data_IF_012559288444
#
_entry.id   IF_012559288444
#
_cell.length_a   1.000
_cell.length_b   1.000
_cell.length_c   1.000
_cell.angle_alpha   90.00
_cell.angle_beta   90.00
_cell.angle_gamma   90.00
#
_symmetry.space_group_name_H-M   'P 1'
#
loop_
_entity.id
_entity.type
_entity.pdbx_description
1 polymer ?
#
# COMPACT_ATOMS: atom_id res chain seq x y z
N UNK A 1 19.01 7.31 -11.51
CA UNK A 1 17.29 7.50 -10.95
C UNK A 1 17.47 7.20 -9.42
N UNK A 2 17.20 8.50 -8.94
CA UNK A 2 17.16 8.67 -7.75
C UNK A 2 16.76 7.92 -6.77
N UNK A 3 17.72 6.74 -6.15
CA UNK A 3 17.32 5.55 -5.59
C UNK A 3 16.86 5.64 -4.24
N UNK A 4 16.16 6.76 -3.79
CA UNK A 4 15.59 6.94 -2.78
C UNK A 4 14.42 6.10 -2.11
N UNK A 5 14.74 5.14 -0.94
CA UNK A 5 13.96 3.98 -0.04
C UNK A 5 12.85 4.88 0.05
N UNK A 6 11.71 4.64 -0.10
CA UNK A 6 10.36 5.49 0.03
C UNK A 6 9.71 4.22 1.35
N UNK A 7 9.57 5.28 2.57
CA UNK A 7 9.08 4.34 3.72
C UNK A 7 7.90 5.27 4.07
N UNK A 8 6.46 4.30 4.25
CA UNK A 8 5.50 5.06 4.66
C UNK A 8 4.98 4.51 6.14
N UNK A 9 4.64 5.12 6.80
CA UNK A 9 4.37 4.56 8.06
C UNK A 9 2.67 5.00 8.52
N UNK A 10 2.42 4.25 8.92
CA UNK A 10 0.69 4.06 9.24
C UNK A 10 0.33 3.96 10.58
N UNK A 11 0.49 5.26 11.32
CA UNK A 11 0.32 5.23 12.62
C UNK A 11 -1.60 5.35 13.16
N UNK A 12 -1.88 4.34 14.09
CA UNK A 12 -3.54 4.21 14.32
C UNK A 12 -3.37 4.98 16.18
N UNK A 13 -3.71 6.00 16.59
CA UNK A 13 -4.04 6.47 17.64
C UNK A 13 -5.53 5.62 18.77
N UNK A 14 -5.67 4.63 18.16
CA UNK A 14 -6.39 3.65 18.66
C UNK A 14 -5.89 3.15 20.10
N UNK A 15 -6.00 3.58 21.68
CA UNK A 15 -5.47 2.98 22.64
C UNK A 15 -5.75 1.64 22.99
N UNK A 16 -6.83 1.19 22.10
CA UNK A 16 -7.18 -0.32 22.65
C UNK A 16 -7.35 -1.38 21.78
N UNK A 17 -6.71 -2.67 22.36
CA UNK A 17 -6.06 -3.49 21.04
C UNK A 17 -7.45 -4.49 20.64
N UNK A 18 -8.40 -4.15 21.13
CA UNK A 18 -9.97 -4.87 20.77
C UNK A 18 -10.15 -5.76 19.68
N UNK A 19 -9.26 -5.13 18.10
CA UNK A 19 -9.11 -5.38 16.86
C UNK A 19 -7.34 -5.76 16.54
N UNK A 20 -7.86 -6.39 15.48
CA UNK A 20 -6.59 -6.73 14.85
C UNK A 20 -5.85 -5.61 14.12
N UNK A 21 -4.04 -5.49 13.88
CA UNK A 21 -4.20 -3.64 13.60
C UNK A 21 -4.29 -3.84 12.46
N UNK A 22 -4.23 -4.44 11.43
CA UNK A 22 -4.54 -4.14 10.08
C UNK A 22 -5.97 -3.86 10.27
N UNK A 23 -6.92 -3.98 10.74
CA UNK A 23 -8.26 -4.17 11.05
C UNK A 23 -8.97 -2.50 11.43
N UNK A 24 -7.81 -1.34 12.23
CA UNK A 24 -8.12 -0.30 12.63
C UNK A 24 -8.40 0.36 11.10
N UNK A 25 -9.09 1.60 11.06
CA UNK A 25 -10.10 2.52 10.54
C UNK A 25 -9.68 3.61 9.62
N UNK A 26 -9.08 4.45 10.81
CA UNK A 26 -8.45 5.75 10.61
C UNK A 26 -6.55 5.56 11.27
N UNK A 27 -5.66 6.22 9.42
CA UNK A 27 -4.06 5.58 10.16
C UNK A 27 -3.61 7.57 9.72
N UNK A 28 -3.15 7.83 10.60
CA UNK A 28 -1.96 9.17 10.00
C UNK A 28 -0.80 8.35 9.47
N UNK A 29 -0.55 8.90 8.09
CA UNK A 29 0.25 8.68 7.12
C UNK A 29 0.98 9.47 6.90
N UNK A 30 2.72 9.14 7.14
CA UNK A 30 3.87 9.20 6.90
C UNK A 30 4.52 9.20 5.70
N UNK A 31 5.04 10.08 4.82
CA UNK A 31 6.06 9.48 3.85
C UNK A 31 7.44 10.09 4.21
N UNK A 32 8.18 8.69 4.57
CA UNK A 32 9.58 9.54 4.77
C UNK A 32 9.62 10.16 6.52
N UNK A 33 9.06 10.06 7.56
CA UNK A 33 9.16 10.65 8.02
C UNK A 33 8.24 12.01 8.57
N UNK A 34 7.89 12.10 7.23
CA UNK A 34 6.77 13.87 7.54
C UNK A 34 5.46 13.43 7.33
N UNK A 35 4.80 13.15 7.92
CA UNK A 35 3.27 13.54 8.28
C UNK A 35 2.45 14.26 6.98
N UNK A 36 2.07 13.43 5.99
CA UNK A 36 1.18 13.82 5.04
C UNK A 36 -0.22 13.92 4.67
N UNK A 37 -0.66 13.18 5.45
CA UNK A 37 -2.32 13.45 6.02
C UNK A 37 -2.71 12.23 7.15
N UNK A 38 -4.20 11.67 6.48
CA UNK A 38 -4.94 10.43 7.07
C UNK A 38 -5.21 9.79 5.79
N UNK A 39 -5.49 8.30 5.99
CA UNK A 39 -5.95 7.29 5.05
C UNK A 39 -7.32 6.73 5.81
N UNK A 40 -8.86 6.61 5.47
CA UNK A 40 -9.46 5.65 5.79
C UNK A 40 -9.15 4.50 5.30
N UNK A 41 -9.71 2.93 6.25
CA UNK A 41 -10.01 1.51 5.58
C UNK A 41 -10.97 1.95 4.84
N UNK A 42 -11.19 1.04 3.31
CA UNK A 42 -12.48 1.11 2.27
C UNK A 42 -12.55 -0.41 3.62
N UNK A 43 -14.39 -0.24 3.52
CA UNK A 43 -15.00 -1.18 4.11
C UNK A 43 -15.22 -2.95 2.96
N UNK A 44 -15.44 -1.83 1.92
CA UNK A 44 -16.31 -2.63 0.70
C UNK A 44 -15.18 -2.40 -0.69
N UNK A 45 -14.91 -3.99 -1.16
CA UNK A 45 -14.64 -3.98 -2.39
C UNK A 45 -15.27 -3.50 -3.92
N UNK A 46 -14.73 -2.47 -4.45
CA UNK A 46 -15.31 -2.15 -5.24
C UNK A 46 -15.52 -3.14 -6.97
N UNK A 47 -16.19 -2.56 -7.79
CA UNK A 47 -16.22 -3.13 -8.76
C UNK A 47 -14.71 -3.08 -9.80
N UNK A 48 -14.58 -1.96 -9.66
CA UNK A 48 -12.80 -1.00 -10.08
C UNK A 48 -11.92 -1.67 -9.55
N UNK A 49 -12.01 -2.15 -8.47
CA UNK A 49 -11.15 -2.84 -7.70
C UNK A 49 -10.94 -3.83 -8.04
N UNK A 50 -12.31 -4.43 -8.30
CA UNK A 50 -12.01 -6.28 -8.62
C UNK A 50 -11.95 -6.36 -10.13
N UNK A 51 -12.26 -5.71 -10.81
CA UNK A 51 -11.52 -5.27 -12.25
C UNK A 51 -10.04 -5.46 -12.37
N UNK A 52 -9.58 -4.26 -12.14
CA UNK A 52 -7.90 -4.28 -11.69
C UNK A 52 -7.19 -5.74 -11.51
N UNK A 53 -8.06 -6.40 -9.83
CA UNK A 53 -7.14 -7.49 -9.97
C UNK A 53 -7.73 -8.86 -10.86
N UNK A 54 -8.76 -8.19 -11.44
CA UNK A 54 -8.41 -9.52 -12.71
C UNK A 54 -7.75 -9.42 -14.07
N UNK A 55 -7.72 -8.18 -14.21
CA UNK A 55 -6.52 -7.88 -15.43
C UNK A 55 -5.12 -8.33 -14.86
N UNK A 56 -4.55 -8.06 -13.78
CA UNK A 56 -3.81 -8.54 -12.92
C UNK A 56 -3.24 -9.84 -12.29
N UNK A 57 -4.39 -10.87 -13.09
CA UNK A 57 -4.53 -12.20 -12.48
C UNK A 57 -3.14 -12.84 -12.88
N UNK A 58 -2.79 -12.32 -13.97
CA UNK A 58 -1.14 -13.14 -14.92
C UNK A 58 -0.17 -12.26 -14.25
N UNK A 59 -0.18 -11.39 -13.89
CA UNK A 59 1.07 -10.60 -13.73
C UNK A 59 1.50 -10.96 -12.01
N UNK A 60 3.18 -11.31 -11.70
CA UNK A 60 3.76 -11.68 -11.03
C UNK A 60 4.39 -10.68 -10.17
N UNK A 61 4.85 -9.45 -11.15
CA UNK A 61 5.35 -8.50 -10.38
C UNK A 61 5.86 -7.42 -11.34
N UNK A 62 5.83 -5.79 -11.17
CA UNK A 62 6.68 -5.38 -12.58
C UNK A 62 5.45 -3.98 -12.18
N UNK A 63 5.67 -3.21 -12.80
CA UNK A 63 4.65 -1.67 -12.89
C UNK A 63 4.80 -1.66 -14.76
N UNK A 64 3.44 -0.65 -14.78
CA UNK A 64 2.69 -0.76 -15.85
C UNK A 64 1.45 0.36 -15.58
N UNK A 65 0.58 0.61 -17.23
CA UNK A 65 -0.46 1.21 -16.90
C UNK A 65 -1.20 0.22 -17.30
N UNK A 66 -2.54 0.54 -16.25
CA UNK A 66 -4.17 -0.29 -17.04
C UNK A 66 -4.96 0.75 -18.14
N UNK A 67 -5.87 0.16 -18.71
CA UNK A 67 -6.89 1.08 -19.64
C UNK A 67 -7.70 1.56 -18.03
N UNK A 68 -8.17 2.91 -18.46
CA UNK A 68 -9.41 2.93 -17.21
C UNK A 68 -10.62 2.26 -17.80
N UNK A 69 -10.76 2.12 -16.09
CA UNK A 69 -12.33 1.30 -16.46
C UNK A 69 -13.31 2.29 -16.69
N UNK A 70 -15.05 2.21 -17.06
CA UNK A 70 -15.81 2.96 -17.25
C UNK A 70 -16.22 3.68 -16.29
N UNK A 71 -16.21 3.51 -15.24
CA UNK A 71 -16.12 4.61 -14.10
C UNK A 71 -14.89 5.18 -13.58
N UNK A 72 -13.60 5.10 -14.06
CA UNK A 72 -12.73 6.36 -13.80
C UNK A 72 -11.93 7.18 -14.20
N UNK A 73 -12.88 7.19 -15.21
CA UNK A 73 -12.43 8.86 -15.97
C UNK A 73 -12.65 10.34 -15.05
N UNK A 74 -13.10 10.16 -13.68
CA UNK A 74 -12.84 11.29 -13.29
C UNK A 74 -11.48 11.66 -11.94
N UNK A 75 -10.82 10.02 -12.16
CA UNK A 75 -9.76 10.29 -10.77
C UNK A 75 -8.54 10.02 -11.79
N UNK A 76 -8.81 9.64 -12.99
CA UNK A 76 -7.09 9.06 -13.86
C UNK A 76 -6.52 10.27 -14.61
N UNK A 77 -5.18 10.29 -14.66
CA UNK A 77 -4.81 11.37 -15.35
C UNK A 77 -4.53 10.63 -16.85
N UNK A 78 -5.70 11.47 -18.00
CA UNK A 78 -5.49 11.01 -19.62
C UNK A 78 -6.50 9.79 -19.69
N UNK A 79 -7.03 9.23 -18.34
CA UNK A 79 -8.10 7.97 -18.10
C UNK A 79 -7.09 6.51 -18.32
N UNK A 80 -5.77 6.52 -17.51
CA UNK A 80 -4.76 5.75 -17.44
C UNK A 80 -4.00 5.63 -15.89
N UNK A 81 -4.72 4.14 -15.57
CA UNK A 81 -4.30 4.00 -14.06
C UNK A 81 -3.13 3.23 -14.04
N UNK A 82 -2.09 3.59 -13.33
CA UNK A 82 0.00 3.38 -13.24
C UNK A 82 -0.70 2.44 -11.94
N UNK A 83 0.00 1.04 -12.36
CA UNK A 83 0.00 0.30 -11.17
C UNK A 83 1.56 -0.03 -11.21
N UNK A 84 1.89 -0.95 -9.74
CA UNK A 84 3.01 -1.50 -9.33
C UNK A 84 2.63 -2.58 -8.53
N UNK A 85 2.98 -3.83 -8.78
CA UNK A 85 2.76 -5.11 -8.24
C UNK A 85 4.27 -5.74 -8.00
N UNK A 86 4.33 -5.57 -6.52
CA UNK A 86 5.59 -6.65 -5.53
C UNK A 86 4.90 -7.39 -4.90
N UNK A 87 6.28 -7.98 -4.49
CA UNK A 87 5.82 -9.50 -3.26
C UNK A 87 7.03 -8.07 -2.10
N UNK A 88 5.95 -8.49 -1.40
CA UNK A 88 6.62 -8.21 -0.12
C UNK A 88 6.69 -9.08 0.98
N UNK A 89 8.22 -9.08 2.14
CA UNK A 89 8.30 -9.89 3.01
C UNK A 89 7.47 -9.16 4.44
N UNK A 90 6.38 -10.23 4.99
CA UNK A 90 5.52 -9.51 5.95
C UNK A 90 6.39 -10.31 7.28
N UNK A 91 6.52 -8.97 8.12
CA UNK A 91 7.20 -8.62 9.65
C UNK A 91 6.52 -8.47 11.04
N UNK A 92 5.93 -9.59 11.57
CA UNK A 92 5.03 -8.90 12.83
C UNK A 92 5.77 -8.69 13.99
N UNK A 93 6.13 -7.44 14.35
CA UNK A 93 6.86 -7.04 15.41
C UNK A 93 6.21 -7.40 16.74
N UNK A 94 4.73 -7.09 17.46
CA UNK A 94 4.26 -7.17 18.08
C UNK A 94 2.94 -7.28 17.71
N UNK A 95 1.71 -7.18 18.70
CA UNK A 95 -0.17 -6.95 17.94
C UNK A 95 -0.29 -5.97 17.53
N UNK A 96 0.76 -4.72 18.22
CA UNK A 96 0.75 -3.28 17.56
C UNK A 96 1.71 -3.22 16.38
N UNK A 97 2.49 -3.87 16.01
CA UNK A 97 3.42 -3.27 15.01
C UNK A 97 3.58 -4.45 13.83
N UNK A 98 3.36 -3.80 12.86
CA UNK A 98 3.66 -4.82 11.83
C UNK A 98 4.37 -3.83 10.27
N UNK A 99 5.43 -4.65 9.71
CA UNK A 99 6.47 -4.00 8.69
C UNK A 99 5.94 -5.28 7.42
N UNK A 100 6.22 -4.42 6.09
CA UNK A 100 6.50 -5.36 4.98
C UNK A 100 7.08 -4.43 3.91
N UNK A 101 8.36 -5.34 3.97
CA UNK A 101 9.61 -4.99 3.17
C UNK A 101 8.87 -5.10 1.46
N UNK A 102 9.40 -4.19 0.72
CA UNK A 102 9.16 -4.61 -1.07
C UNK A 102 10.55 -5.68 -1.22
N UNK A 103 10.14 -6.52 -1.45
CA UNK A 103 11.07 -7.72 -2.27
C UNK A 103 11.44 -7.70 -3.74
N UNK A 104 12.72 -7.19 -3.83
CA UNK A 104 13.56 -6.72 -5.06
C UNK A 104 13.64 -8.15 -5.93
N UNK A 105 13.73 -8.21 -7.09
CA UNK A 105 13.47 -9.65 -7.72
C UNK A 105 14.93 -9.55 -8.40
N UNK A 106 15.85 -8.56 -8.47
CA UNK A 106 17.68 -8.50 -8.77
C UNK A 106 18.55 -8.62 -7.30
N UNK A 107 17.95 -8.86 -6.42
CA UNK A 107 18.71 -9.18 -5.16
C UNK A 107 19.82 -8.14 -4.47
N UNK A 108 19.19 -6.67 -4.91
CA UNK A 108 19.67 -5.70 -4.81
C UNK A 108 19.87 -5.29 -3.11
N UNK A 109 20.47 -4.52 -2.39
CA UNK A 109 20.46 -4.54 -0.52
C UNK A 109 19.88 -3.43 -0.05
N UNK A 110 18.72 -3.94 -0.41
CA UNK A 110 17.63 -3.50 0.85
C UNK A 110 16.52 -2.90 -0.20
N UNK A 111 14.96 -3.00 0.24
CA UNK A 111 13.54 -2.73 -0.01
C UNK A 111 13.79 -1.02 -0.72
N UNK A 112 12.99 -1.12 -1.89
CA UNK A 112 13.09 0.15 -2.41
C UNK A 112 11.18 0.92 -1.75
N UNK A 113 10.45 0.18 -0.93
CA UNK A 113 9.54 0.30 -0.62
C UNK A 113 9.51 -0.22 0.62
N UNK A 114 9.22 0.59 1.76
CA UNK A 114 8.74 -0.32 3.45
C UNK A 114 7.53 0.54 3.60
N UNK A 115 6.35 -0.29 4.35
CA UNK A 115 4.98 -0.07 4.59
C UNK A 115 4.97 -0.43 6.07
N UNK A 116 5.16 0.44 7.21
CA UNK A 116 5.13 -0.11 8.68
C UNK A 116 3.53 0.31 9.65
N UNK A 117 2.76 -0.48 9.85
CA UNK A 117 1.65 -0.14 10.86
C UNK A 117 1.70 -0.16 11.96
N UNK A 118 1.65 0.73 12.39
CA UNK A 118 1.82 0.97 14.27
C UNK A 118 0.62 1.80 14.86
N UNK A 119 0.61 1.19 16.00
CA UNK A 119 -0.58 1.35 17.08
C UNK A 119 0.05 2.04 18.11
N UNK A 120 -0.67 2.84 18.43
CA UNK A 120 -0.24 3.85 19.58
C UNK A 120 -1.16 3.84 20.82
#
# INVERSE_FOLDING_TARGET
MASGLVRIALESETRTSKRKLLEEYVWAVYCNGKKTGYSIRRKQTYDDEIHVMQLLRGVSMGAGVLPAGPNEKETLIDGELTYLRARFERVVGSKDAEAFYMINPDGTSGPDLCIFFVRQ
#
